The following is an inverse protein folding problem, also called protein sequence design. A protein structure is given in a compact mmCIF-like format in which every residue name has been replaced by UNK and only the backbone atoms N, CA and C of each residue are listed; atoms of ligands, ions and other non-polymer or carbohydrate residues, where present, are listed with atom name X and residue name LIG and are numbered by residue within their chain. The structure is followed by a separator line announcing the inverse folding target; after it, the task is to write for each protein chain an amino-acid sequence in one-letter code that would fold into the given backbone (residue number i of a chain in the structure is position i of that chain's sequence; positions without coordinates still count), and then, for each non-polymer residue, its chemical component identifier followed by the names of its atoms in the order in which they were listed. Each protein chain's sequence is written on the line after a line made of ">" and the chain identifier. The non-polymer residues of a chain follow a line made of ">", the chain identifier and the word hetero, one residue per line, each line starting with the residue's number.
data_IF_532731685681
#
_entry.id   IF_532731685681
#
_cell.length_a   1.000
_cell.length_b   1.000
_cell.length_c   1.000
_cell.angle_alpha   90.00
_cell.angle_beta   90.00
_cell.angle_gamma   90.00
#
_symmetry.space_group_name_H-M   'P 1'
#
loop_
_entity.id
_entity.type
_entity.pdbx_description
1 polymer ?
#
# COMPACT_ATOMS: atom_id res chain seq x y z
N UNK A 1 5.63 -10.76 26.09
CA UNK A 1 6.79 -10.90 26.75
C UNK A 1 8.00 -10.44 25.97
N UNK A 2 8.44 -9.43 26.66
CA UNK A 2 10.05 -8.90 26.06
C UNK A 2 10.93 -10.01 26.32
N UNK A 3 11.81 -10.45 25.23
CA UNK A 3 12.63 -11.63 25.49
C UNK A 3 13.75 -11.46 26.39
N UNK A 4 14.29 -11.98 27.17
CA UNK A 4 15.54 -11.57 28.52
C UNK A 4 16.71 -11.57 28.18
N UNK A 5 16.93 -11.75 26.46
CA UNK A 5 18.46 -12.03 26.14
C UNK A 5 18.07 -10.94 24.99
N UNK A 6 19.67 -10.21 25.41
CA UNK A 6 20.10 -8.77 24.40
C UNK A 6 20.15 -9.19 22.89
N UNK A 7 20.10 -8.07 22.33
CA UNK A 7 19.17 -8.36 21.07
C UNK A 7 20.83 -8.23 20.15
N UNK A 8 21.07 -9.66 19.34
CA UNK A 8 21.86 -9.95 18.95
C UNK A 8 22.13 -9.78 17.25
N UNK A 9 21.59 -9.29 16.66
CA UNK A 9 21.03 -8.85 15.28
C UNK A 9 19.60 -7.74 15.23
N UNK A 10 20.01 -6.82 14.27
CA UNK A 10 19.34 -6.09 13.90
C UNK A 10 18.10 -6.37 12.75
N UNK A 11 17.49 -6.54 12.51
CA UNK A 11 15.96 -6.57 11.58
C UNK A 11 15.22 -5.34 11.24
N UNK A 12 15.44 -4.72 10.25
CA UNK A 12 15.00 -3.16 9.75
C UNK A 12 14.11 -3.52 8.34
N UNK A 13 12.62 -3.20 8.71
CA UNK A 13 11.76 -3.62 7.93
C UNK A 13 11.72 -1.50 7.30
N UNK A 14 11.97 -1.90 5.83
CA UNK A 14 11.95 -0.20 5.57
C UNK A 14 10.42 0.24 4.57
N UNK A 15 9.50 0.52 4.86
CA UNK A 15 8.26 0.63 4.67
C UNK A 15 7.55 -0.09 5.44
N UNK A 16 5.77 0.78 5.26
CA UNK A 16 4.61 -0.26 5.93
C UNK A 16 3.51 -0.76 4.73
N UNK A 17 4.66 -1.67 3.75
CA UNK A 17 3.22 -2.52 2.71
C UNK A 17 3.06 -3.46 3.52
N UNK A 18 2.21 -4.06 2.41
CA UNK A 18 1.83 -5.49 3.34
C UNK A 18 2.35 -6.77 3.30
N UNK A 19 3.45 -6.78 2.48
CA UNK A 19 4.63 -7.25 2.42
C UNK A 19 4.85 -7.53 4.36
N UNK A 20 5.70 -6.51 4.75
CA UNK A 20 6.29 -5.66 5.72
C UNK A 20 4.62 -6.37 6.99
N UNK A 21 3.70 -5.79 6.78
CA UNK A 21 2.50 -6.21 7.71
C UNK A 21 2.33 -7.69 7.74
N UNK A 22 2.38 -8.56 6.77
CA UNK A 22 2.39 -9.91 7.19
C UNK A 22 3.27 -10.71 7.92
N UNK A 23 4.73 -10.26 7.51
CA UNK A 23 6.03 -10.23 8.30
C UNK A 23 6.05 -9.76 10.07
N UNK A 24 5.11 -8.84 10.41
CA UNK A 24 5.01 -8.56 11.46
C UNK A 24 3.72 -9.78 12.00
N UNK A 25 3.06 -10.20 11.69
CA UNK A 25 1.75 -11.04 11.82
C UNK A 25 2.80 -12.09 12.29
N UNK A 26 3.42 -12.63 11.02
CA UNK A 26 4.14 -14.17 11.31
C UNK A 26 5.02 -14.15 12.50
N UNK A 27 5.88 -12.88 12.55
CA UNK A 27 7.12 -12.35 13.72
C UNK A 27 6.40 -12.77 14.97
N UNK A 28 5.27 -12.02 15.04
CA UNK A 28 4.14 -12.32 16.25
C UNK A 28 3.71 -13.49 16.97
N UNK A 29 3.76 -13.98 15.95
CA UNK A 29 3.43 -15.73 16.72
C UNK A 29 4.40 -16.58 16.82
N UNK A 30 5.65 -16.38 15.91
CA UNK A 30 6.79 -17.13 16.01
C UNK A 30 8.09 -16.27 16.14
N UNK A 31 8.31 -15.27 16.79
CA UNK A 31 9.88 -14.26 17.26
C UNK A 31 10.85 -15.12 16.54
N UNK A 32 11.92 -14.67 16.18
CA UNK A 32 13.36 -15.03 15.87
C UNK A 32 13.95 -15.02 17.44
N UNK A 33 14.65 -15.66 17.78
CA UNK A 33 14.96 -15.25 19.60
C UNK A 33 16.54 -14.20 19.27
N UNK A 34 16.92 -13.72 20.08
CA UNK A 34 17.83 -12.51 19.66
C UNK A 34 18.11 -11.65 18.73
N UNK A 35 16.80 -11.49 18.26
CA UNK A 35 16.73 -10.53 16.71
C UNK A 35 15.87 -9.56 17.50
N UNK A 36 15.82 -8.07 17.28
CA UNK A 36 15.30 -7.25 17.43
C UNK A 36 14.99 -6.49 16.18
N UNK A 37 13.60 -6.35 16.20
CA UNK A 37 12.73 -6.20 14.75
C UNK A 37 12.57 -4.69 15.06
N UNK A 38 12.56 -3.91 14.12
CA UNK A 38 12.21 -2.78 14.09
C UNK A 38 11.38 -2.44 12.55
N UNK A 39 10.41 -2.03 12.71
CA UNK A 39 9.54 -1.29 11.33
C UNK A 39 9.70 0.48 11.28
N UNK A 40 10.52 0.96 10.40
CA UNK A 40 10.67 2.24 10.13
C UNK A 40 9.19 2.36 8.57
N UNK A 41 8.60 3.43 8.97
CA UNK A 41 7.27 3.80 8.15
C UNK A 41 7.01 5.33 8.08
N UNK A 42 6.67 6.04 7.41
CA UNK A 42 5.58 7.43 7.54
C UNK A 42 4.72 7.49 8.60
N UNK A 43 3.73 6.45 7.77
CA UNK A 43 2.34 6.61 8.42
C UNK A 43 2.34 5.17 9.53
N UNK A 44 1.40 5.54 10.47
CA UNK A 44 1.15 4.33 11.09
C UNK A 44 -0.05 3.29 10.55
N UNK A 45 -0.77 3.94 9.18
CA UNK A 45 -1.94 2.84 9.08
C UNK A 45 -1.04 2.68 7.24
N UNK A 46 -1.70 1.79 6.89
CA UNK A 46 -0.88 1.19 5.53
C UNK A 46 -2.69 0.47 4.69
N UNK A 47 -2.76 1.43 3.17
CA UNK A 47 -3.81 0.41 2.93
C UNK A 47 -3.40 -0.85 1.90
N UNK A 48 -4.13 -2.01 2.43
CA UNK A 48 -3.98 -3.07 1.44
C UNK A 48 -4.70 -2.85 -0.07
N UNK A 49 -3.43 -2.54 -0.70
CA UNK A 49 -4.01 -2.16 -2.05
C UNK A 49 -4.32 -3.62 -2.98
N UNK A 50 -4.09 -4.73 -2.42
CA UNK A 50 -4.84 -6.12 -3.47
C UNK A 50 -6.47 -6.10 -2.61
N UNK A 51 -7.33 -5.09 -1.95
CA UNK A 51 -8.59 -4.98 -2.12
C UNK A 51 -8.91 -4.29 -2.71
N UNK A 52 -8.01 -3.20 -3.24
CA UNK A 52 -8.87 -1.99 -4.06
C UNK A 52 -9.88 -2.55 -5.31
N UNK A 53 -9.78 -3.66 -6.25
CA UNK A 53 -11.48 -3.94 -6.96
C UNK A 53 -12.62 -4.30 -6.39
N UNK A 54 -12.45 -4.66 -5.22
CA UNK A 54 -13.45 -5.13 -4.06
C UNK A 54 -14.10 -3.78 -3.33
N UNK A 55 -12.97 -2.92 -2.91
CA UNK A 55 -13.70 -1.26 -2.63
C UNK A 55 -14.37 -0.61 -4.06
N UNK A 56 -13.75 -0.66 -5.04
CA UNK A 56 -14.55 -0.07 -6.42
C UNK A 56 -15.24 -0.79 -6.76
N UNK A 57 -15.93 -2.18 -6.17
CA UNK A 57 -17.07 -2.91 -6.91
C UNK A 57 -17.99 -2.59 -5.54
N UNK A 58 -17.75 -2.22 -4.43
CA UNK A 58 -18.46 -1.58 -3.25
C UNK A 58 -18.74 -3.07 -2.71
N UNK A 59 -17.88 -3.78 -2.53
CA UNK A 59 -17.73 -4.83 -1.54
C UNK A 59 -17.35 -4.93 -0.31
N UNK A 60 -16.65 -3.60 -0.14
CA UNK A 60 -15.63 -3.36 1.09
C UNK A 60 -16.14 -1.91 1.02
N UNK A 61 -15.88 -1.55 3.02
CA UNK A 61 -15.65 -0.16 3.07
C UNK A 61 -14.39 0.29 3.58
N UNK A 62 -14.07 1.69 3.26
CA UNK A 62 -12.56 2.28 2.88
C UNK A 62 -11.34 1.92 3.97
N UNK A 63 -12.53 1.62 5.56
CA UNK A 63 -11.42 1.64 6.56
C UNK A 63 -11.32 -0.30 6.94
N UNK A 64 -12.04 -1.19 5.75
CA UNK A 64 -11.71 -2.30 5.77
C UNK A 64 -10.76 -2.85 5.12
N UNK A 65 -9.97 -1.59 4.17
CA UNK A 65 -8.73 -1.87 4.11
C UNK A 65 -7.52 -1.63 4.37
N UNK A 66 -7.85 -0.88 6.04
CA UNK A 66 -6.72 -0.14 6.41
C UNK A 66 -6.25 -1.33 7.16
N UNK A 67 -4.78 -1.33 7.13
CA UNK A 67 -3.84 -1.93 8.44
C UNK A 67 -3.52 -1.26 9.45
N UNK A 68 -3.50 -1.22 10.25
CA UNK A 68 -2.99 -0.65 11.94
C UNK A 68 -1.63 -1.27 12.18
N UNK A 69 -0.80 -0.65 11.21
CA UNK A 69 0.98 -1.04 11.95
C UNK A 69 1.30 -0.80 13.44
N UNK A 70 0.47 0.05 14.23
CA UNK A 70 0.55 0.03 15.38
C UNK A 70 0.59 -0.69 16.30
N UNK A 71 -0.62 -1.74 16.15
CA UNK A 71 -1.22 -2.54 16.13
C UNK A 71 -0.21 -3.96 16.13
N UNK A 72 -0.08 -4.25 14.90
CA UNK A 72 0.91 -4.88 14.10
C UNK A 72 2.16 -5.10 14.83
N UNK A 73 2.63 -4.16 14.90
CA UNK A 73 4.45 -3.61 15.74
C UNK A 73 4.31 -4.04 16.60
N UNK A 74 3.28 -3.77 17.86
CA UNK A 74 2.81 -3.84 19.26
C UNK A 74 2.92 -5.59 19.81
N UNK A 75 1.89 -6.31 18.56
CA UNK A 75 2.13 -7.88 18.82
C UNK A 75 3.28 -8.36 18.21
N UNK A 76 4.04 -8.27 17.43
CA UNK A 76 5.09 -8.32 17.08
C UNK A 76 6.10 -8.00 18.10
N UNK A 77 5.88 -7.62 19.14
CA UNK A 77 7.02 -7.10 20.17
C UNK A 77 8.03 -5.68 19.14
N UNK A 78 7.66 -5.46 17.49
CA UNK A 78 8.85 -4.72 17.45
C UNK A 78 8.86 -3.40 17.19
N UNK A 79 10.06 -2.52 17.32
CA UNK A 79 10.11 -1.34 17.69
C UNK A 79 9.16 -0.50 15.86
N UNK A 80 8.55 0.21 16.69
CA UNK A 80 7.93 1.20 15.43
C UNK A 80 8.71 2.74 15.52
N UNK A 81 9.50 2.84 14.05
CA UNK A 81 9.78 4.49 13.98
C UNK A 81 8.96 5.30 13.15
N UNK A 82 8.17 5.85 13.54
CA UNK A 82 7.45 6.94 12.44
C UNK A 82 8.28 7.95 11.94
N UNK A 83 8.87 7.36 10.60
CA UNK A 83 9.88 8.56 10.15
C UNK A 83 9.99 7.97 8.64
N UNK A 84 10.50 8.41 8.00
CA UNK A 84 10.21 8.18 6.21
C UNK A 84 12.47 8.07 6.25
N UNK A 85 12.23 6.82 5.90
CA UNK A 85 13.55 6.39 5.02
C UNK A 85 13.85 7.05 3.90
N UNK A 86 15.26 8.12 4.32
CA UNK A 86 15.74 8.71 2.91
C UNK A 86 16.89 7.93 2.05
N UNK A 87 17.72 7.26 2.70
CA UNK A 87 18.72 6.40 2.21
C UNK A 87 19.16 5.19 2.77
N UNK A 88 19.79 4.31 1.82
CA UNK A 88 20.18 3.30 2.66
C UNK A 88 21.89 3.37 2.57
N UNK A 89 22.64 3.04 2.92
CA UNK A 89 24.46 2.82 3.09
C UNK A 89 24.46 1.35 3.39
N UNK A 90 24.71 0.40 2.51
CA UNK A 90 24.98 -0.80 2.13
C UNK A 90 26.62 -1.08 3.10
N UNK A 91 27.67 0.08 3.22
CA UNK A 91 28.60 -0.16 3.11
C UNK A 91 29.01 -0.06 4.63
N UNK A 92 28.43 0.92 5.50
CA UNK A 92 28.04 1.02 6.60
C UNK A 92 27.36 0.82 7.44
N UNK A 93 26.09 -0.16 6.97
CA UNK A 93 24.75 -1.19 6.92
C UNK A 93 23.73 0.10 7.55
N UNK A 94 23.71 0.90 7.41
CA UNK A 94 22.29 2.25 7.78
C UNK A 94 21.73 2.56 7.03
N UNK A 95 20.40 2.63 7.50
CA UNK A 95 19.38 3.25 7.38
C UNK A 95 18.99 4.51 7.57
N UNK A 96 19.62 6.03 6.71
CA UNK A 96 19.21 7.56 7.00
C UNK A 96 17.56 7.52 7.08
N UNK A 97 17.46 8.25 7.74
CA UNK A 97 16.11 8.96 8.74
C UNK A 97 15.97 10.30 8.42
N UNK A 98 14.72 10.72 7.67
CA UNK A 98 14.60 12.06 7.47
C UNK A 98 14.60 13.10 8.65
N UNK A 99 13.95 12.54 9.94
CA UNK A 99 14.11 13.32 11.16
C UNK A 99 14.85 12.79 12.12
N UNK A 100 15.32 11.40 11.79
CA UNK A 100 16.58 10.91 13.12
C UNK A 100 17.84 10.98 12.49
N UNK A 101 18.41 10.10 13.62
CA UNK A 101 19.77 9.80 13.42
C UNK A 101 19.95 8.71 12.74
N UNK A 102 20.89 8.01 12.08
CA UNK A 102 20.62 7.00 11.02
C UNK A 102 20.41 5.74 11.86
N UNK A 103 19.51 4.45 11.33
CA UNK A 103 19.42 3.58 12.15
C UNK A 103 20.21 2.19 11.60
N UNK A 104 20.97 1.37 12.39
CA UNK A 104 22.09 0.67 11.84
C UNK A 104 21.18 -0.75 11.70
N UNK A 105 21.36 -1.93 10.78
CA UNK A 105 21.30 -2.80 10.81
C UNK A 105 21.83 -3.85 10.49
N UNK A 106 21.64 -5.25 10.87
CA UNK A 106 22.33 -6.75 10.11
C UNK A 106 21.61 -6.97 9.24
N UNK A 107 20.42 -7.18 9.21
CA UNK A 107 19.74 -7.17 8.10
C UNK A 107 18.69 -6.24 7.62
N UNK A 108 17.96 -5.63 6.53
CA UNK A 108 17.34 -4.91 6.15
C UNK A 108 16.33 -5.33 4.95
N UNK A 109 15.11 -5.34 4.97
CA UNK A 109 14.23 -5.88 4.07
C UNK A 109 13.34 -4.31 3.49
N UNK A 110 12.96 -4.13 2.13
CA UNK A 110 12.70 -2.91 1.59
C UNK A 110 10.91 -3.41 1.45
N UNK A 111 9.60 -2.59 1.77
CA UNK A 111 8.36 -2.24 1.18
C UNK A 111 7.99 -1.41 1.31
N UNK A 112 8.16 -0.79 0.41
CA UNK A 112 8.15 1.09 0.97
C UNK A 112 6.47 1.44 -0.31
N UNK A 113 6.30 0.35 -1.25
CA UNK A 113 5.05 -0.04 -2.22
C UNK A 113 5.65 0.67 -3.75
N UNK A 114 4.69 1.04 -4.15
CA UNK A 114 4.89 1.21 -5.87
C UNK A 114 3.91 3.07 -5.69
N UNK A 115 4.11 3.85 -6.71
CA UNK A 115 3.27 5.01 -7.79
C UNK A 115 3.21 4.20 -8.83
N UNK A 116 2.13 4.70 -9.41
CA UNK A 116 2.07 4.64 -11.02
C UNK A 116 2.43 6.21 -11.01
N UNK A 117 3.10 6.15 -12.59
CA UNK A 117 3.51 7.29 -13.41
C UNK A 117 2.57 7.08 -14.33
N UNK A 118 2.26 8.47 -14.40
CA UNK A 118 0.74 8.69 -15.96
C UNK A 118 1.96 8.25 -16.56
N UNK A 119 1.89 7.54 -18.10
CA UNK A 119 2.52 7.54 -19.07
C UNK A 119 2.32 9.32 -19.79
N UNK A 120 3.18 9.09 -20.64
CA UNK A 120 3.76 10.45 -21.59
C UNK A 120 2.64 10.48 -23.12
N UNK A 121 1.42 10.60 -22.54
CA UNK A 121 0.35 10.77 -23.31
C UNK A 121 -0.24 12.32 -23.50
N UNK A 122 -0.50 12.47 -24.37
CA UNK A 122 -1.13 14.19 -24.25
C UNK A 122 -2.75 14.22 -23.89
N UNK A 123 -3.14 14.65 -23.18
CA UNK A 123 -4.10 14.41 -22.09
C UNK A 123 -3.97 14.06 -20.40
N UNK A 124 -3.04 12.95 -20.68
CA UNK A 124 -2.89 11.64 -19.34
C UNK A 124 -3.35 12.89 -17.78
N UNK A 125 -2.68 14.10 -17.80
CA UNK A 125 -2.84 15.08 -16.28
C UNK A 125 -4.61 15.04 -16.42
N UNK A 126 -5.61 14.46 -16.85
CA UNK A 126 -6.62 13.89 -16.71
C UNK A 126 -7.32 12.28 -16.12
N UNK A 127 -6.26 12.42 -16.14
CA UNK A 127 -6.24 10.46 -15.68
C UNK A 127 -6.15 10.46 -13.99
N UNK A 128 -6.47 9.68 -13.16
CA UNK A 128 -5.99 9.56 -11.92
C UNK A 128 -5.37 7.43 -11.80
N UNK A 129 -4.37 8.50 -11.31
CA UNK A 129 -3.49 7.29 -11.43
C UNK A 129 -3.85 6.33 -10.05
N UNK A 130 -3.95 4.56 -10.18
CA UNK A 130 -4.37 3.99 -9.32
C UNK A 130 -3.82 3.95 -8.40
N UNK A 131 -2.16 4.62 -8.07
CA UNK A 131 -1.29 4.70 -7.14
C UNK A 131 -1.37 5.86 -6.81
N UNK A 132 -1.30 6.72 -5.86
CA UNK A 132 -1.78 5.77 -4.10
C UNK A 132 -3.01 5.90 -4.36
N UNK A 133 -3.64 4.51 -3.30
CA UNK A 133 -5.13 4.02 -3.56
C UNK A 133 -5.78 5.35 -2.86
N UNK A 134 -5.72 5.83 -1.65
CA UNK A 134 -6.40 6.86 -1.32
C UNK A 134 -6.78 8.23 -2.14
N UNK A 135 -5.59 8.71 -3.16
CA UNK A 135 -6.15 9.63 -4.14
C UNK A 135 -7.06 8.94 -5.20
N UNK A 136 -6.69 7.67 -5.27
CA UNK A 136 -8.09 6.88 -6.47
C UNK A 136 -9.13 6.84 -5.94
N UNK A 137 -9.52 6.05 -4.97
CA UNK A 137 -10.40 6.17 -4.31
C UNK A 137 -11.49 7.06 -3.38
N UNK A 138 -11.07 8.20 -3.51
CA UNK A 138 -11.74 9.89 -3.52
C UNK A 138 -12.11 10.33 -5.05
N UNK A 139 -11.02 9.97 -5.95
CA UNK A 139 -11.58 10.64 -7.27
C UNK A 139 -13.08 9.31 -7.92
N UNK A 140 -12.69 8.12 -7.33
CA UNK A 140 -14.18 7.51 -7.42
C UNK A 140 -15.07 7.66 -6.78
N UNK A 141 -15.18 7.96 -5.56
CA UNK A 141 -16.58 8.85 -4.80
C UNK A 141 -17.01 10.03 -5.53
N UNK A 142 -16.07 11.00 -6.32
CA UNK A 142 -16.44 12.13 -6.74
C UNK A 142 -17.32 11.49 -7.90
N UNK A 143 -16.94 10.54 -8.91
CA UNK A 143 -16.92 10.05 -9.70
C UNK A 143 -18.64 9.79 -9.54
N UNK A 144 -18.61 8.64 -8.84
CA UNK A 144 -19.95 8.28 -8.26
C UNK A 144 -21.08 9.32 -8.09
N UNK A 145 -20.60 10.20 -7.34
CA UNK A 145 -21.28 11.37 -6.89
C UNK A 145 -22.16 12.50 -7.74
N UNK A 146 -21.59 12.10 -9.17
CA UNK A 146 -21.92 13.09 -10.17
C UNK A 146 -23.27 12.33 -10.92
N UNK A 147 -23.84 10.66 -10.04
CA UNK A 147 -25.28 10.01 -10.78
C UNK A 147 -25.40 9.87 -12.36
N UNK A 148 -24.42 10.09 -12.85
CA UNK A 148 -24.28 9.70 -14.37
C UNK A 148 -24.93 8.42 -14.63
N UNK A 149 -26.33 8.16 -15.81
CA UNK A 149 -26.94 7.29 -16.41
C UNK A 149 -26.08 6.17 -16.83
N UNK A 150 -25.65 7.39 -17.67
CA UNK A 150 -24.44 6.90 -18.83
C UNK A 150 -22.75 6.67 -18.91
N UNK A 151 -22.16 6.59 -17.56
CA UNK A 151 -21.07 6.58 -17.44
C UNK A 151 -19.91 6.01 -18.21
N UNK A 152 -19.28 6.68 -18.77
CA UNK A 152 -18.19 6.31 -19.60
C UNK A 152 -17.05 6.04 -18.84
N UNK A 153 -16.38 5.07 -18.82
CA UNK A 153 -14.57 5.00 -17.77
C UNK A 153 -13.83 4.33 -18.92
N UNK A 154 -12.80 4.98 -19.07
CA UNK A 154 -11.35 4.01 -20.05
C UNK A 154 -10.42 4.03 -18.75
N UNK A 155 -10.07 2.95 -18.92
CA UNK A 155 -8.92 2.16 -18.25
C UNK A 155 -7.58 2.46 -18.92
N UNK A 156 -6.28 2.98 -18.43
CA UNK A 156 -5.04 2.96 -19.21
C UNK A 156 -4.33 1.64 -18.71
N UNK A 157 -4.29 0.32 -19.50
CA UNK A 157 -3.28 -0.95 -19.12
C UNK A 157 -3.98 -1.79 -18.95
N UNK A 158 -3.86 -2.86 -19.40
CA UNK A 158 -5.07 -4.16 -19.64
C UNK A 158 -3.90 -5.34 -18.76
N UNK A 159 -2.65 -4.87 -17.85
CA UNK A 159 -2.07 -5.92 -17.12
C UNK A 159 -3.29 -6.16 -15.78
N UNK A 160 -3.05 -7.03 -15.01
CA UNK A 160 -3.93 -7.96 -14.15
C UNK A 160 -5.11 -7.13 -13.66
N UNK A 161 -4.18 -5.52 -13.07
CA UNK A 161 -4.86 -4.86 -12.22
C UNK A 161 -6.13 -4.14 -13.16
N UNK A 162 -5.30 -3.45 -14.12
CA UNK A 162 -6.33 -2.47 -15.05
C UNK A 162 -7.59 -3.89 -15.58
N UNK A 163 -7.62 -4.82 -15.70
CA UNK A 163 -8.88 -5.88 -15.96
C UNK A 163 -9.77 -5.97 -14.74
N UNK A 164 -8.95 -6.46 -13.58
CA UNK A 164 -9.46 -6.21 -12.24
C UNK A 164 -10.16 -5.40 -11.66
N UNK A 165 -9.77 -3.51 -12.39
CA UNK A 165 -10.27 -2.65 -12.27
C UNK A 165 -11.77 -2.03 -13.11
N UNK A 166 -11.39 -2.70 -14.14
CA UNK A 166 -12.62 -2.91 -15.15
C UNK A 166 -13.62 -3.32 -14.96
N UNK A 167 -13.70 -4.96 -14.32
CA UNK A 167 -14.68 -5.71 -13.93
C UNK A 167 -15.19 -5.19 -12.89
N UNK A 168 -14.63 -4.44 -11.91
CA UNK A 168 -15.10 -3.94 -10.51
C UNK A 168 -16.17 -2.73 -10.83
N UNK A 169 -15.27 -1.89 -11.60
CA UNK A 169 -16.50 -0.45 -12.23
C UNK A 169 -17.52 -0.90 -12.78
N UNK A 170 -17.45 -2.03 -13.79
CA UNK A 170 -18.81 -2.17 -14.62
C UNK A 170 -19.53 -3.26 -13.55
N UNK A 171 -18.97 -3.74 -12.72
CA UNK A 171 -19.99 -4.46 -11.32
C UNK A 171 -20.60 -3.11 -10.68
N UNK A 172 -19.64 -1.83 -10.20
CA UNK A 172 -20.38 -1.36 -9.25
C UNK A 172 -21.32 -0.31 -10.02
N UNK A 173 -21.16 0.20 -11.18
CA UNK A 173 -21.92 1.16 -12.27
C UNK A 173 -23.22 0.23 -12.25
N UNK A 174 -23.69 -0.72 -12.65
CA UNK A 174 -24.24 -1.50 -13.15
C UNK A 174 -25.16 -1.84 -11.79
N UNK A 175 -24.63 -1.97 -10.87
CA UNK A 175 -25.55 -2.48 -9.35
C UNK A 175 -26.22 -1.48 -9.02
N UNK A 176 -25.29 -0.15 -9.13
CA UNK A 176 -26.44 1.34 -9.39
C UNK A 176 -27.27 1.71 -10.05
N UNK A 177 -27.56 0.61 -11.15
CA UNK A 177 -29.13 1.05 -11.72
C UNK A 177 -28.18 1.97 -13.36
N UNK A 178 -27.26 2.31 -13.35
CA UNK A 178 -26.85 2.59 -14.61
C UNK A 178 -26.15 1.77 -15.68
N UNK A 179 -26.21 2.35 -16.83
CA UNK A 179 -25.41 1.58 -18.00
C UNK A 179 -23.86 2.09 -18.67
N UNK A 180 -22.92 1.66 -17.69
CA UNK A 180 -21.52 1.72 -18.20
C UNK A 180 -21.08 1.35 -19.42
N UNK A 181 -20.22 2.33 -19.84
CA UNK A 181 -19.28 2.40 -21.14
C UNK A 181 -17.98 1.96 -20.37
N UNK A 182 -17.36 0.68 -20.53
CA UNK A 182 -15.71 0.52 -20.14
C UNK A 182 -15.07 0.31 -20.60
N UNK A 183 -14.02 1.17 -21.08
CA UNK A 183 -13.05 0.70 -22.22
C UNK A 183 -11.40 0.73 -21.75
N UNK A 184 -11.12 -0.27 -21.96
CA UNK A 184 -9.78 -1.17 -21.69
C UNK A 184 -8.70 -1.03 -22.78
N UNK A 185 -7.57 0.41 -22.52
CA UNK A 185 -6.83 0.33 -23.55
C UNK A 185 -5.19 -0.17 -23.32
N UNK A 186 -3.93 -0.85 -23.51
CA UNK A 186 -3.09 -1.22 -24.04
C UNK A 186 -1.97 -0.94 -25.15
N UNK A 187 -1.22 -0.78 -24.68
CA UNK A 187 0.25 -1.12 -25.86
C UNK A 187 0.15 -2.53 -26.32
N UNK A 188 0.39 -2.58 -27.94
CA UNK A 188 0.74 -3.92 -27.96
C UNK A 188 2.31 -4.44 -27.43
#
# INVERSE_FOLDING_TARGET
>A
MTPDYPALRDLVLVGGGHAHALMLRMWGMDPLPGTRLTLVTPDPVTAYTGMLPGLIAGHYRREELMIDLVRLARFAGARLILDRATAIDRAARLVHLAGRAPLAYDLAAIDIGITSDLPDLRGAGHAVAAKPMDRYAAAWDAFLARGLAFPRVTILGAGLGGVELALATAHRLRTLGTKPQITLIDRE
#
